data_IF_063031122246
#
_entry.id   IF_063031122246
#
_cell.length_a   1.000
_cell.length_b   1.000
_cell.length_c   1.000
_cell.angle_alpha   90.00
_cell.angle_beta   90.00
_cell.angle_gamma   90.00
#
_symmetry.space_group_name_H-M   'P 1'
#
loop_
_entity.id
_entity.type
_entity.pdbx_description
1 polymer ?
#
# COMPACT_ATOMS: atom_id res chain seq x y z
N UNK A 1 42.14 76.57 5.32
CA UNK A 1 41.81 76.56 4.25
C UNK A 1 42.30 75.10 3.56
N UNK A 2 43.28 74.97 3.72
CA UNK A 2 44.57 73.40 3.32
C UNK A 2 43.69 72.03 3.78
N UNK A 3 43.75 72.06 5.19
CA UNK A 3 43.69 70.97 6.30
C UNK A 3 41.48 70.27 6.12
N UNK A 4 41.02 71.04 5.04
CA UNK A 4 39.65 70.56 5.15
C UNK A 4 39.12 70.11 3.91
N UNK A 5 40.15 70.57 2.72
CA UNK A 5 39.86 69.26 1.62
C UNK A 5 40.84 67.99 1.71
N UNK A 6 41.83 67.74 2.47
CA UNK A 6 42.38 66.57 2.97
C UNK A 6 41.34 65.60 3.04
N UNK A 7 40.78 66.09 4.28
CA UNK A 7 40.02 65.48 5.16
C UNK A 7 38.47 64.88 4.31
N UNK A 8 38.16 65.69 3.30
CA UNK A 8 37.36 65.86 2.28
C UNK A 8 37.36 64.17 1.21
N UNK A 9 38.91 64.42 1.01
CA UNK A 9 39.49 63.28 -0.09
C UNK A 9 39.45 61.61 0.37
N UNK A 10 40.09 62.11 1.94
CA UNK A 10 39.88 60.75 2.49
C UNK A 10 38.59 60.43 2.95
N UNK A 11 37.58 61.26 3.36
CA UNK A 11 36.36 59.99 3.27
C UNK A 11 35.43 59.73 2.18
N UNK A 12 35.87 60.70 1.03
CA UNK A 12 35.54 60.16 -0.24
C UNK A 12 36.23 58.79 -0.71
N UNK A 13 37.58 58.67 -0.73
CA UNK A 13 37.97 57.49 -1.19
C UNK A 13 38.29 56.52 0.34
N UNK A 14 37.34 56.54 1.37
CA UNK A 14 36.60 55.25 2.55
C UNK A 14 35.58 55.12 2.29
N UNK A 15 34.34 56.04 1.34
CA UNK A 15 33.33 56.10 0.82
C UNK A 15 33.45 55.52 -0.48
N UNK A 16 34.27 55.33 -1.43
CA UNK A 16 34.72 54.31 -2.46
C UNK A 16 35.25 53.14 -2.28
N UNK A 17 36.02 52.80 -1.22
CA UNK A 17 36.41 51.42 -0.94
C UNK A 17 35.74 50.77 -0.29
N UNK A 18 34.30 51.75 0.56
CA UNK A 18 33.29 50.69 1.32
C UNK A 18 32.43 50.12 0.58
N UNK A 19 32.24 51.02 -1.10
CA UNK A 19 31.40 51.19 -1.60
C UNK A 19 32.11 49.85 -2.56
N UNK A 20 33.01 49.84 -3.26
CA UNK A 20 33.57 48.80 -3.58
C UNK A 20 33.62 47.40 -2.75
N UNK A 21 33.52 47.16 -1.66
CA UNK A 21 33.57 46.43 -0.54
C UNK A 21 32.05 46.65 -0.25
N UNK A 22 31.45 46.70 -0.53
CA UNK A 22 29.48 46.94 -0.70
C UNK A 22 29.48 46.16 -1.86
N UNK A 23 29.85 46.62 -3.24
CA UNK A 23 30.07 46.10 -4.43
C UNK A 23 30.10 44.34 -4.29
N UNK A 24 31.48 44.33 -4.05
CA UNK A 24 32.15 43.22 -3.42
C UNK A 24 30.95 42.32 -2.79
N UNK A 25 30.49 42.30 -1.25
CA UNK A 25 29.09 42.07 -1.48
C UNK A 25 28.00 41.86 -1.08
N UNK A 26 27.80 42.73 -2.70
CA UNK A 26 26.84 42.76 -3.28
C UNK A 26 26.79 41.62 -4.30
N UNK A 27 27.20 40.95 -4.86
CA UNK A 27 27.26 39.53 -5.91
C UNK A 27 27.83 38.35 -4.97
N UNK A 28 26.80 38.73 -3.81
CA UNK A 28 26.75 37.08 -3.20
C UNK A 28 26.14 36.13 -4.32
N UNK A 29 26.74 35.83 -5.36
CA UNK A 29 26.84 34.72 -6.52
C UNK A 29 26.67 33.48 -5.15
N UNK A 30 25.63 32.42 -5.58
CA UNK A 30 25.62 31.25 -4.56
C UNK A 30 26.74 30.45 -4.75
N UNK A 31 27.59 30.06 -3.92
CA UNK A 31 27.89 29.05 -3.25
C UNK A 31 28.13 28.20 -4.72
N UNK A 32 29.52 27.52 -5.55
CA UNK A 32 29.49 26.58 -6.93
C UNK A 32 28.91 25.42 -6.17
N UNK A 33 28.18 24.73 -6.98
CA UNK A 33 28.08 23.33 -6.64
C UNK A 33 29.62 22.72 -7.24
N UNK A 34 29.49 21.56 -5.98
CA UNK A 34 31.24 20.67 -6.06
C UNK A 34 30.65 20.10 -7.74
N UNK A 35 32.38 20.46 -8.18
CA UNK A 35 32.65 20.35 -9.83
C UNK A 35 32.55 18.80 -10.09
N UNK A 36 32.61 17.28 -9.17
CA UNK A 36 32.55 16.26 -9.63
C UNK A 36 31.10 16.23 -9.35
N UNK A 37 30.55 16.63 -8.41
CA UNK A 37 28.76 16.16 -8.54
C UNK A 37 28.38 17.01 -9.61
N UNK A 38 28.73 17.95 -10.11
CA UNK A 38 28.24 18.81 -11.21
C UNK A 38 28.39 18.08 -12.57
N UNK A 39 29.30 17.09 -12.42
CA UNK A 39 29.83 16.46 -13.44
C UNK A 39 28.92 14.90 -13.59
N UNK A 40 29.05 14.37 -12.06
CA UNK A 40 27.97 13.29 -12.27
C UNK A 40 26.21 13.12 -12.44
N UNK A 41 26.15 14.57 -12.17
CA UNK A 41 24.84 14.98 -12.01
C UNK A 41 24.72 15.03 -13.63
N UNK A 42 25.54 15.67 -14.89
CA UNK A 42 25.50 15.63 -16.32
C UNK A 42 25.43 14.37 -16.79
N UNK A 43 26.57 13.31 -16.26
CA UNK A 43 26.25 12.11 -16.53
C UNK A 43 24.70 11.58 -16.25
N UNK A 44 24.67 11.90 -15.83
CA UNK A 44 23.04 11.33 -15.22
C UNK A 44 21.96 11.77 -16.48
N UNK A 45 22.46 12.84 -17.31
CA UNK A 45 21.72 13.12 -18.14
C UNK A 45 20.72 14.76 -17.82
N UNK A 46 21.10 15.22 -16.28
CA UNK A 46 20.59 16.54 -15.77
C UNK A 46 20.81 17.59 -16.39
N UNK A 47 21.30 17.68 -16.98
CA UNK A 47 22.16 18.76 -17.67
C UNK A 47 21.58 19.31 -19.10
N UNK A 48 20.91 18.45 -20.24
CA UNK A 48 20.93 18.57 -21.28
C UNK A 48 19.83 19.32 -22.06
N UNK A 49 18.98 19.99 -20.86
CA UNK A 49 17.65 20.87 -21.16
C UNK A 49 17.05 21.68 -20.59
N UNK A 50 17.96 22.46 -19.92
CA UNK A 50 18.19 23.36 -18.67
C UNK A 50 19.37 24.16 -18.38
N UNK A 51 19.73 25.51 -18.45
CA UNK A 51 21.41 25.89 -17.84
C UNK A 51 20.60 26.52 -16.82
N UNK A 52 20.37 25.56 -16.05
CA UNK A 52 20.04 26.33 -14.94
C UNK A 52 20.90 25.85 -13.49
N UNK A 53 20.83 26.37 -12.52
CA UNK A 53 21.72 25.59 -10.89
C UNK A 53 20.56 24.19 -10.89
N UNK A 54 21.34 23.30 -10.93
CA UNK A 54 20.78 22.13 -10.34
C UNK A 54 19.74 21.60 -9.05
N UNK A 55 20.54 22.40 -8.13
CA UNK A 55 19.80 23.13 -6.58
C UNK A 55 18.63 24.15 -7.20
N UNK A 56 18.37 24.30 -7.85
CA UNK A 56 17.11 25.57 -8.00
C UNK A 56 16.12 25.10 -9.29
N UNK A 57 16.51 23.88 -10.15
CA UNK A 57 15.67 23.38 -10.86
C UNK A 57 14.33 22.68 -9.79
N UNK A 58 13.19 23.75 -10.42
CA UNK A 58 11.29 23.29 -10.17
C UNK A 58 11.40 22.42 -11.85
N UNK A 59 11.73 21.24 -11.39
CA UNK A 59 11.05 20.51 -12.86
C UNK A 59 11.12 18.82 -12.65
N UNK A 60 11.25 18.24 -13.65
CA UNK A 60 11.19 16.37 -13.88
C UNK A 60 12.33 16.23 -13.28
N UNK A 61 13.75 16.81 -12.84
CA UNK A 61 14.58 16.33 -11.97
C UNK A 61 14.40 17.52 -10.96
N UNK A 62 14.75 16.98 -9.30
CA UNK A 62 14.56 17.94 -8.15
C UNK A 62 16.34 17.48 -7.62
N UNK A 63 16.80 18.18 -7.68
CA UNK A 63 18.38 18.28 -6.35
C UNK A 63 17.98 18.97 -5.59
N UNK A 64 18.22 18.61 -3.91
CA UNK A 64 18.69 19.45 -3.34
C UNK A 64 19.75 19.81 -2.57
N UNK A 65 20.75 20.72 -2.38
CA UNK A 65 21.99 20.50 -1.79
C UNK A 65 22.16 21.58 -0.50
N UNK A 66 23.23 21.36 0.22
CA UNK A 66 23.66 21.79 1.13
C UNK A 66 24.02 23.44 1.13
N UNK A 67 24.11 24.11 2.21
CA UNK A 67 23.92 25.54 2.38
C UNK A 67 26.05 25.85 2.69
N UNK A 68 26.90 24.67 1.63
CA UNK A 68 28.19 24.63 2.18
C UNK A 68 28.99 25.60 1.74
N UNK A 69 30.45 26.36 2.04
CA UNK A 69 31.59 26.97 1.42
C UNK A 69 32.69 26.42 1.49
N UNK A 70 33.57 26.47 0.54
CA UNK A 70 33.34 27.33 -0.49
C UNK A 70 32.43 26.28 -1.72
N UNK A 71 31.97 25.37 -1.31
CA UNK A 71 31.29 24.23 -2.63
C UNK A 71 29.63 23.96 -1.67
N UNK A 72 28.73 24.27 -2.07
CA UNK A 72 27.63 23.74 -2.09
C UNK A 72 27.50 22.08 -2.35
N UNK A 73 26.81 21.26 -1.77
CA UNK A 73 26.89 19.65 -2.16
C UNK A 73 25.41 18.86 -2.04
N UNK A 74 25.34 17.98 -3.20
CA UNK A 74 23.80 17.87 -3.23
C UNK A 74 23.67 16.62 -2.15
N UNK A 75 22.01 16.76 -1.15
CA UNK A 75 21.85 16.02 -0.60
C UNK A 75 20.56 15.47 -0.82
N UNK A 76 19.85 15.46 -1.56
CA UNK A 76 18.58 14.87 -2.12
C UNK A 76 18.61 14.78 -3.69
N UNK A 77 18.30 13.79 -4.10
CA UNK A 77 18.08 13.55 -5.94
C UNK A 77 17.03 12.92 -5.99
N UNK A 78 15.84 13.75 -6.69
CA UNK A 78 14.87 12.88 -7.39
C UNK A 78 15.09 12.88 -9.04
N UNK A 79 14.89 11.77 -9.31
CA UNK A 79 15.05 11.41 -10.84
C UNK A 79 13.15 10.89 -11.42
N UNK A 80 12.58 12.08 -12.08
CA UNK A 80 11.32 11.75 -12.51
C UNK A 80 11.44 11.59 -13.90
N UNK A 81 10.27 10.60 -14.44
CA UNK A 81 10.24 10.60 -15.87
C UNK A 81 11.68 10.25 -16.98
N UNK A 82 12.03 9.66 -16.43
CA UNK A 82 13.31 9.32 -17.18
C UNK A 82 13.07 8.46 -18.32
N UNK A 83 14.08 8.44 -19.65
CA UNK A 83 14.08 7.55 -21.10
C UNK A 83 14.57 6.30 -20.58
N UNK A 84 13.94 5.49 -21.10
CA UNK A 84 14.69 3.75 -21.28
C UNK A 84 16.39 3.72 -21.25
N UNK A 85 16.77 4.64 -21.91
CA UNK A 85 18.21 5.09 -21.84
C UNK A 85 18.99 5.68 -21.11
N UNK A 86 18.56 6.39 -20.00
CA UNK A 86 18.93 6.38 -18.65
C UNK A 86 19.03 5.50 -18.16
N UNK A 87 20.69 5.33 -18.15
CA UNK A 87 21.61 4.65 -17.10
C UNK A 87 22.02 5.20 -16.02
N UNK A 88 21.65 4.31 -14.63
CA UNK A 88 22.19 5.73 -13.71
C UNK A 88 23.48 4.67 -13.33
N UNK A 89 24.57 5.35 -13.38
CA UNK A 89 25.86 5.09 -13.53
C UNK A 89 26.28 4.76 -11.96
N UNK A 90 26.82 3.88 -12.01
CA UNK A 90 27.87 3.67 -10.31
C UNK A 90 28.40 4.53 -9.91
N UNK A 91 29.04 4.97 -10.74
CA UNK A 91 30.49 6.24 -10.70
C UNK A 91 29.65 7.81 -10.68
N UNK A 92 28.37 8.01 -11.51
CA UNK A 92 27.74 9.18 -10.64
C UNK A 92 27.27 8.77 -9.23
N UNK A 93 26.76 7.76 -8.91
CA UNK A 93 26.29 7.46 -7.38
C UNK A 93 27.48 7.49 -6.65
N UNK A 94 28.58 7.08 -7.06
CA UNK A 94 29.78 7.42 -6.12
C UNK A 94 30.37 8.63 -5.97
N UNK A 95 30.19 9.35 -6.75
CA UNK A 95 30.59 10.83 -7.07
C UNK A 95 29.36 11.51 -5.66
N UNK A 96 28.44 11.11 -5.69
CA UNK A 96 27.42 11.99 -5.03
C UNK A 96 27.21 11.26 -3.34
N UNK A 97 27.71 10.26 -3.02
CA UNK A 97 27.50 9.27 -1.84
C UNK A 97 27.98 9.91 -0.75
N UNK A 98 28.97 10.90 -0.84
CA UNK A 98 29.36 11.59 0.12
C UNK A 98 28.54 12.50 1.12
N UNK A 99 27.73 13.21 0.63
CA UNK A 99 26.62 14.17 0.71
C UNK A 99 25.66 13.73 0.66
N UNK A 100 24.75 12.55 -0.11
CA UNK A 100 23.92 12.32 -0.20
C UNK A 100 23.23 11.72 0.58
N UNK A 101 21.80 12.02 1.06
CA UNK A 101 21.03 11.32 2.46
C UNK A 101 19.83 10.93 1.59
N UNK A 102 19.25 11.46 0.70
CA UNK A 102 17.93 11.08 -0.12
C UNK A 102 17.97 10.67 -1.71
N UNK A 103 17.74 9.75 -2.23
CA UNK A 103 17.53 9.39 -3.57
C UNK A 103 15.91 9.01 -4.24
N UNK A 104 15.62 9.49 -4.94
CA UNK A 104 14.22 8.85 -5.42
C UNK A 104 14.08 8.85 -6.90
N UNK A 105 13.68 8.00 -7.49
CA UNK A 105 13.21 7.59 -8.69
C UNK A 105 11.68 6.91 -8.84
N UNK A 106 11.13 8.22 -10.03
CA UNK A 106 9.68 8.20 -10.11
C UNK A 106 9.43 7.68 -11.55
N UNK A 107 9.07 6.81 -12.10
CA UNK A 107 8.57 6.46 -13.54
C UNK A 107 9.76 6.47 -14.56
N UNK A 108 11.11 5.81 -13.62
CA UNK A 108 12.07 5.55 -14.38
C UNK A 108 12.53 4.31 -14.77
N UNK A 109 11.88 3.82 -15.81
CA UNK A 109 12.42 2.50 -16.56
C UNK A 109 13.87 2.14 -16.79
N UNK A 110 14.28 2.67 -16.57
CA UNK A 110 16.06 2.62 -16.30
C UNK A 110 16.31 1.20 -15.93
N UNK A 111 17.49 0.31 -16.36
CA UNK A 111 17.96 -0.98 -15.80
C UNK A 111 18.21 0.01 -14.28
N UNK A 112 18.25 -1.16 -13.38
CA UNK A 112 18.40 -1.60 -11.85
C UNK A 112 19.72 -1.53 -12.09
N UNK A 113 20.72 -0.60 -11.27
CA UNK A 113 21.99 -0.97 -10.75
C UNK A 113 22.53 -1.89 -11.08
N UNK A 114 22.99 -3.11 -11.70
CA UNK A 114 24.01 -4.25 -11.53
C UNK A 114 24.83 -4.44 -10.37
N UNK A 115 25.21 -3.36 -10.00
CA UNK A 115 26.23 -3.27 -9.13
C UNK A 115 25.98 -3.30 -7.50
N UNK A 116 26.03 -3.83 -6.27
CA UNK A 116 25.30 -3.10 -4.94
C UNK A 116 25.87 -1.76 -4.83
N UNK A 117 25.08 -1.32 -4.40
CA UNK A 117 25.41 0.58 -4.04
C UNK A 117 26.96 0.47 -3.27
N UNK A 118 27.40 1.73 -3.75
CA UNK A 118 28.43 2.25 -3.36
C UNK A 118 28.66 2.14 -1.65
N UNK A 119 29.80 1.62 -0.75
CA UNK A 119 29.82 1.79 0.51
C UNK A 119 29.20 2.53 1.39
N UNK A 120 29.75 3.97 1.00
CA UNK A 120 29.49 4.87 1.51
C UNK A 120 27.81 5.98 1.63
N UNK A 121 27.62 5.24 -0.04
CA UNK A 121 26.15 5.45 -0.61
C UNK A 121 25.32 4.92 0.52
N UNK A 122 25.80 3.68 0.71
CA UNK A 122 24.65 2.61 1.53
C UNK A 122 25.00 3.23 3.15
N UNK A 123 25.98 3.52 4.04
CA UNK A 123 26.14 4.27 5.09
C UNK A 123 25.38 5.53 5.19
N UNK A 124 25.56 6.49 4.24
CA UNK A 124 25.49 7.79 4.29
C UNK A 124 23.38 8.02 4.32
N UNK A 125 23.08 7.55 3.21
CA UNK A 125 21.47 7.03 2.77
C UNK A 125 20.26 6.80 3.73
N UNK A 126 19.83 8.44 3.89
CA UNK A 126 18.37 7.95 5.13
C UNK A 126 17.15 8.05 4.29
N UNK A 127 16.70 8.07 2.93
CA UNK A 127 15.81 7.88 2.40
C UNK A 127 15.89 7.84 0.73
N UNK A 128 15.37 6.42 0.73
CA UNK A 128 15.31 5.83 -0.73
C UNK A 128 13.94 5.58 -1.12
N UNK A 129 13.43 6.04 -2.36
CA UNK A 129 11.96 5.93 -3.24
C UNK A 129 12.22 5.30 -4.74
N UNK A 130 11.41 4.37 -4.77
CA UNK A 130 11.41 3.97 -6.25
C UNK A 130 10.11 4.01 -6.31
N UNK A 131 9.50 4.45 -7.75
CA UNK A 131 8.24 4.11 -7.77
C UNK A 131 7.90 4.04 -9.60
N UNK A 132 7.42 2.91 -9.27
CA UNK A 132 7.08 2.26 -11.26
C UNK A 132 8.31 2.60 -12.13
N UNK A 133 9.94 2.42 -11.53
CA UNK A 133 10.73 2.62 -11.89
C UNK A 133 12.05 1.06 -11.61
N UNK A 134 12.77 1.50 -12.22
CA UNK A 134 13.94 0.40 -12.22
C UNK A 134 13.80 -0.86 -12.92
N UNK A 135 12.80 -0.91 -13.42
CA UNK A 135 12.44 -2.50 -14.11
C UNK A 135 11.87 -3.79 -12.66
N UNK A 136 12.85 -4.34 -12.11
CA UNK A 136 13.12 -4.71 -11.09
C UNK A 136 14.01 -4.40 -10.02
N UNK A 137 13.67 -4.14 -9.06
CA UNK A 137 14.84 -4.11 -7.83
C UNK A 137 14.93 -5.32 -7.34
N UNK A 138 16.25 -5.40 -6.89
CA UNK A 138 16.76 -6.00 -5.99
C UNK A 138 16.76 -5.94 -4.52
N UNK A 139 16.29 -7.18 -3.79
CA UNK A 139 16.39 -6.81 -1.97
C UNK A 139 18.06 -7.27 -1.74
N UNK A 140 18.56 -7.53 -2.39
CA UNK A 140 20.29 -7.68 -1.49
C UNK A 140 20.98 -6.31 -2.00
N UNK A 141 19.98 -5.68 -2.54
CA UNK A 141 20.91 -4.23 -2.76
C UNK A 141 20.00 -3.49 -1.87
N UNK A 142 18.69 -3.64 -2.00
CA UNK A 142 18.08 -2.78 -0.62
C UNK A 142 18.71 -2.82 0.88
N UNK A 143 18.59 -4.52 1.22
CA UNK A 143 19.10 -4.90 2.21
C UNK A 143 20.46 -4.40 2.79
N UNK A 144 20.97 -3.36 1.62
CA UNK A 144 22.26 -2.81 2.13
C UNK A 144 21.87 -1.71 2.94
N UNK A 145 21.38 -1.17 2.29
CA UNK A 145 20.88 0.90 3.01
C UNK A 145 20.65 0.26 4.46
N UNK A 146 21.23 0.18 5.75
CA UNK A 146 21.05 0.17 6.51
C UNK A 146 20.18 0.84 7.66
N UNK A 147 20.97 2.10 7.01
CA UNK A 147 21.04 3.40 7.88
C UNK A 147 19.47 4.19 7.81
N UNK A 148 18.88 3.61 6.34
CA UNK A 148 17.46 3.82 6.15
C UNK A 148 16.30 4.30 7.00
N UNK A 149 15.61 5.87 7.49
CA UNK A 149 14.78 6.31 7.83
C UNK A 149 13.54 5.44 7.50
N UNK A 150 13.82 5.91 5.96
CA UNK A 150 12.71 6.11 4.89
C UNK A 150 12.33 5.13 4.18
N UNK A 151 11.87 4.29 3.42
CA UNK A 151 12.01 3.10 2.35
C UNK A 151 10.86 3.52 1.91
N UNK A 152 10.36 3.46 0.56
CA UNK A 152 9.41 3.40 -0.69
C UNK A 152 9.87 2.55 -1.48
N UNK A 153 9.32 1.57 -1.79
CA UNK A 153 9.04 0.51 -3.04
C UNK A 153 7.66 0.64 -3.56
N UNK A 154 7.00 1.24 -4.67
CA UNK A 154 5.87 1.10 -5.11
C UNK A 154 5.46 0.99 -6.79
N UNK A 155 5.01 -0.06 -7.38
CA UNK A 155 4.92 -0.88 -8.56
C UNK A 155 6.10 -1.01 -9.22
N UNK A 156 6.84 -1.87 -7.77
CA UNK A 156 8.22 -2.00 -9.14
C UNK A 156 8.20 -3.45 -8.09
N UNK A 157 8.60 -4.39 -9.18
CA UNK A 157 8.67 -5.88 -8.51
C UNK A 157 10.12 -6.09 -8.14
N UNK A 158 10.13 -6.73 -6.71
CA UNK A 158 11.40 -7.18 -5.96
C UNK A 158 11.86 -8.59 -6.53
N UNK A 159 13.14 -8.23 -7.11
CA UNK A 159 14.08 -9.91 -7.41
C UNK A 159 14.39 -10.24 -5.92
N UNK A 160 13.66 -11.33 -5.91
CA UNK A 160 14.46 -11.90 -4.28
C UNK A 160 14.16 -13.13 -4.54
N UNK A 161 13.91 -14.28 -5.34
CA UNK A 161 13.71 -15.85 -5.64
C UNK A 161 14.11 -16.90 -4.25
N UNK A 162 12.97 -16.04 -2.85
CA UNK A 162 13.37 -16.40 -1.79
C UNK A 162 11.76 -16.47 -1.87
N UNK A 163 11.00 -17.72 -0.62
CA UNK A 163 9.98 -17.13 0.02
C UNK A 163 9.84 -16.16 1.46
N UNK A 164 11.09 -15.70 1.40
CA UNK A 164 11.18 -15.04 2.93
C UNK A 164 11.71 -13.23 2.53
N UNK A 165 10.85 -13.19 1.35
CA UNK A 165 11.72 -11.69 0.75
C UNK A 165 11.64 -10.55 1.80
N UNK A 166 10.44 -10.29 2.26
CA UNK A 166 10.53 -9.44 3.42
C UNK A 166 11.38 -9.05 4.55
N UNK A 167 11.58 -10.10 5.36
CA UNK A 167 12.64 -10.59 6.20
C UNK A 167 14.22 -10.28 5.63
N UNK A 168 14.48 -10.31 4.70
CA UNK A 168 15.88 -10.48 4.01
C UNK A 168 15.58 -8.78 3.91
N UNK A 169 14.90 -8.21 2.92
CA UNK A 169 15.19 -6.88 3.00
C UNK A 169 15.27 -5.85 4.11
N UNK A 170 14.26 -6.40 5.49
CA UNK A 170 14.50 -5.34 6.71
C UNK A 170 15.46 -5.80 7.67
N UNK A 171 16.21 -6.58 7.46
CA UNK A 171 16.99 -7.41 8.63
C UNK A 171 18.01 -7.12 9.23
N UNK A 172 18.24 -5.28 8.91
CA UNK A 172 19.47 -4.78 9.17
C UNK A 172 19.18 -3.07 8.60
N UNK A 173 17.75 -3.03 9.22
CA UNK A 173 16.87 -1.89 9.13
C UNK A 173 16.23 -1.72 10.36
N UNK A 174 17.63 -0.87 11.40
CA UNK A 174 17.19 -0.56 12.87
C UNK A 174 16.62 0.78 13.60
N UNK A 175 16.99 1.38 12.13
CA UNK A 175 16.85 2.73 12.43
C UNK A 175 14.96 3.63 11.14
N UNK A 176 14.47 2.02 10.76
CA UNK A 176 13.54 2.30 10.18
C UNK A 176 12.12 2.89 11.03
N UNK A 177 11.41 4.24 10.55
CA UNK A 177 10.59 4.66 11.40
C UNK A 177 9.38 4.50 9.85
N UNK A 178 9.49 4.39 8.62
CA UNK A 178 8.36 4.28 7.32
C UNK A 178 9.26 3.53 6.34
N UNK A 179 7.93 2.17 6.48
CA UNK A 179 8.27 1.10 5.07
C UNK A 179 6.84 1.34 4.63
N UNK A 180 7.28 1.99 3.22
CA UNK A 180 6.38 1.24 1.94
C UNK A 180 6.86 -0.06 0.78
N UNK A 181 6.26 -0.74 1.29
CA UNK A 181 6.32 -1.96 -0.24
C UNK A 181 5.18 -2.28 -0.74
N UNK A 182 4.43 -1.44 -1.89
CA UNK A 182 3.18 -1.88 -2.32
C UNK A 182 3.22 -2.20 -3.58
N UNK A 183 2.66 -2.85 -4.10
CA UNK A 183 2.46 -3.54 -5.44
C UNK A 183 3.67 -4.08 -6.09
N UNK A 184 4.64 -4.74 -5.46
CA UNK A 184 6.06 -4.83 -5.47
C UNK A 184 6.16 -6.17 -5.45
N UNK A 185 4.67 -7.29 -5.98
CA UNK A 185 5.08 -8.64 -6.32
C UNK A 185 5.73 -9.53 -4.69
N UNK A 186 5.78 -8.66 -3.63
CA UNK A 186 6.62 -9.71 -2.65
C UNK A 186 5.59 -10.45 -2.12
N UNK A 187 6.45 -11.67 -1.75
CA UNK A 187 5.69 -12.90 -1.65
C UNK A 187 6.47 -13.67 -0.30
N UNK A 188 5.67 -14.60 0.63
CA UNK A 188 5.74 -15.00 1.85
C UNK A 188 5.29 -14.82 2.29
N UNK A 189 5.58 -15.25 3.69
CA UNK A 189 5.34 -14.43 5.27
C UNK A 189 5.51 -13.18 5.48
N UNK A 190 4.77 -12.45 6.31
CA UNK A 190 5.15 -11.59 7.57
C UNK A 190 6.25 -12.09 8.88
N UNK A 191 7.08 -11.44 9.11
CA UNK A 191 8.41 -12.08 10.09
C UNK A 191 7.54 -11.82 11.23
N UNK A 192 7.99 -13.03 11.86
CA UNK A 192 7.84 -13.32 13.38
C UNK A 192 8.60 -12.15 14.16
N UNK A 193 9.61 -11.86 14.31
CA UNK A 193 10.59 -10.52 14.19
C UNK A 193 10.96 -9.53 13.57
N UNK A 194 10.08 -7.94 13.70
CA UNK A 194 10.74 -6.85 13.59
C UNK A 194 11.77 -6.61 13.89
N UNK A 195 12.53 -6.00 13.31
CA UNK A 195 13.95 -5.61 13.93
C UNK A 195 14.07 -4.20 13.64
N UNK A 196 13.07 -3.32 13.41
CA UNK A 196 12.62 -2.06 12.96
C UNK A 196 11.96 -1.68 14.28
N UNK A 197 12.49 -1.57 15.64
CA UNK A 197 10.91 -1.47 16.88
C UNK A 197 10.53 -0.03 16.94
N UNK A 198 11.11 1.34 15.69
CA UNK A 198 10.65 2.61 15.88
C UNK A 198 9.57 2.96 14.67
N UNK A 199 9.07 1.32 14.18
CA UNK A 199 8.00 2.39 13.06
C UNK A 199 6.93 2.21 12.87
N UNK A 200 6.59 3.65 12.33
CA UNK A 200 5.35 4.42 13.06
C UNK A 200 4.41 4.42 11.86
N UNK A 201 5.07 3.96 10.57
CA UNK A 201 3.94 3.53 9.47
C UNK A 201 4.91 2.41 8.41
N UNK A 202 3.78 1.20 8.09
CA UNK A 202 3.94 -0.03 7.60
C UNK A 202 3.05 -0.34 6.79
N UNK A 203 3.02 -0.26 5.46
CA UNK A 203 2.77 -0.36 4.04
C UNK A 203 3.23 -1.05 3.50
N UNK A 204 2.27 -2.32 3.06
CA UNK A 204 3.11 -3.83 2.54
C UNK A 204 1.62 -4.15 1.55
N UNK A 205 0.79 -3.29 1.20
CA UNK A 205 -0.48 -3.36 0.13
C UNK A 205 0.23 -3.99 -1.16
N UNK A 206 -1.17 -4.72 -1.71
CA UNK A 206 -1.04 -5.10 -3.45
C UNK A 206 0.49 -5.93 -3.69
N UNK A 207 0.48 -6.72 -2.65
CA UNK A 207 1.56 -7.60 -2.79
C UNK A 207 1.02 -8.97 -2.60
N UNK A 208 2.14 -10.52 -2.80
CA UNK A 208 1.36 -11.48 -2.69
C UNK A 208 2.06 -12.32 -1.01
N UNK A 209 1.93 -11.64 -0.07
CA UNK A 209 2.08 -11.93 0.95
C UNK A 209 1.17 -13.18 1.49
N UNK A 210 0.99 -13.96 2.14
CA UNK A 210 0.46 -15.27 2.84
C UNK A 210 0.56 -15.58 4.20
N UNK A 211 -0.11 -16.47 4.85
CA UNK A 211 -0.13 -16.88 6.06
C UNK A 211 -0.75 -16.24 7.30
N UNK A 212 -0.80 -16.07 8.61
CA UNK A 212 -1.57 -15.69 9.40
C UNK A 212 -0.50 -14.33 9.86
N UNK A 213 -1.66 -13.04 10.16
CA UNK A 213 -0.82 -11.61 10.97
C UNK A 213 -0.46 -12.12 11.90
N UNK A 214 1.04 -12.73 12.28
CA UNK A 214 1.42 -12.72 14.00
C UNK A 214 1.10 -11.90 14.70
N UNK A 215 1.03 -12.34 15.99
CA UNK A 215 0.73 -11.80 17.11
C UNK A 215 1.88 -10.72 17.42
N UNK A 216 3.12 -10.94 16.79
CA UNK A 216 4.36 -10.22 17.29
C UNK A 216 4.03 -8.93 16.19
N UNK A 217 3.53 -8.49 15.41
CA UNK A 217 3.10 -7.27 14.84
C UNK A 217 3.03 -6.22 15.94
N UNK A 218 2.10 -6.79 16.61
CA UNK A 218 2.15 -5.91 18.11
C UNK A 218 3.07 -4.98 18.76
N UNK A 219 4.20 -5.84 18.54
CA UNK A 219 5.15 -5.45 19.15
C UNK A 219 6.14 -4.04 18.16
N UNK A 220 5.14 -3.71 17.65
CA UNK A 220 5.37 -2.16 16.99
C UNK A 220 4.94 -1.40 17.72
N UNK A 221 5.53 -1.10 18.32
CA UNK A 221 4.42 0.07 19.46
C UNK A 221 4.30 1.24 18.73
N UNK A 222 5.54 2.16 18.85
CA UNK A 222 5.07 3.19 17.64
C UNK A 222 4.24 3.38 16.56
N UNK A 223 3.86 2.17 16.54
CA UNK A 223 2.93 1.86 14.55
C UNK A 223 1.64 3.05 14.95
N UNK A 224 1.18 4.21 13.47
CA UNK A 224 0.39 4.64 13.56
C UNK A 224 -0.85 4.24 12.32
N UNK A 225 -0.09 3.86 11.59
CA UNK A 225 -0.47 3.38 10.36
C UNK A 225 0.09 2.29 9.79
N UNK A 226 -1.32 0.99 9.66
CA UNK A 226 -1.07 -0.51 9.02
C UNK A 226 -1.74 -0.59 7.89
N UNK A 227 -1.10 -0.78 6.68
CA UNK A 227 -1.70 -1.06 5.71
C UNK A 227 -1.15 -2.67 5.37
N UNK A 228 -2.23 -3.35 5.23
CA UNK A 228 -1.80 -5.21 4.92
C UNK A 228 -2.83 -5.34 3.64
N UNK A 229 -3.40 -4.74 3.05
CA UNK A 229 -4.28 -5.20 1.96
C UNK A 229 -3.96 -5.02 0.65
N UNK A 230 -5.06 -5.80 0.30
CA UNK A 230 -4.54 -6.50 -0.93
C UNK A 230 -3.50 -7.30 -1.11
N UNK A 231 -3.40 -8.66 -0.11
CA UNK A 231 -2.92 -9.77 0.21
C UNK A 231 -3.30 -10.88 0.05
N UNK A 232 -2.77 -12.11 0.14
CA UNK A 232 -3.01 -13.36 0.48
C UNK A 232 -2.93 -14.06 2.03
N UNK A 233 -2.88 -12.71 3.33
CA UNK A 233 -2.87 -13.26 4.02
C UNK A 233 -4.66 -14.08 5.09
N UNK A 234 -4.84 -14.63 5.66
CA UNK A 234 -5.84 -15.48 6.41
C UNK A 234 -5.42 -15.79 7.95
N UNK A 235 -6.51 -16.41 8.28
CA UNK A 235 -6.64 -16.73 9.77
C UNK A 235 -7.36 -14.95 10.18
N UNK A 236 -6.99 -15.10 11.73
CA UNK A 236 -7.81 -14.07 12.77
C UNK A 236 -7.05 -13.02 12.62
N UNK A 237 -7.74 -11.74 13.13
CA UNK A 237 -6.83 -10.85 12.80
C UNK A 237 -6.18 -10.81 14.61
N UNK A 238 -5.35 -10.17 15.17
CA UNK A 238 -4.60 -10.58 16.06
C UNK A 238 -5.39 -10.34 17.12
N UNK A 239 -5.54 -10.57 18.73
CA UNK A 239 -6.56 -10.22 19.87
C UNK A 239 -5.57 -9.10 20.30
N UNK A 240 -4.62 -9.45 20.27
CA UNK A 240 -3.71 -8.17 20.66
C UNK A 240 -3.70 -6.69 19.70
N UNK A 241 -4.11 -6.32 18.61
CA UNK A 241 -4.42 -5.31 18.05
C UNK A 241 -4.24 -3.76 18.43
N UNK A 242 -5.27 -4.26 19.64
CA UNK A 242 -5.69 -2.87 20.09
C UNK A 242 -4.35 -2.56 21.71
N UNK A 243 -3.37 -3.28 21.50
CA UNK A 243 -1.95 -3.01 22.39
C UNK A 243 -1.38 -1.73 21.47
N UNK A 244 -1.45 -1.54 20.26
CA UNK A 244 -1.11 -0.75 19.21
C UNK A 244 -1.52 0.61 19.49
N UNK A 245 -1.76 1.59 20.76
CA UNK A 245 -2.22 2.65 21.04
C UNK A 245 -2.35 3.70 20.28
N UNK A 246 -1.33 3.68 19.44
CA UNK A 246 -1.51 5.20 18.00
C UNK A 246 -1.53 4.68 17.27
N UNK A 247 -2.10 3.62 16.61
CA UNK A 247 -3.11 3.85 15.84
C UNK A 247 -4.64 4.51 15.00
N UNK A 248 -4.17 5.21 14.11
CA UNK A 248 -4.98 6.02 13.21
C UNK A 248 -5.66 5.18 11.65
N UNK A 249 -4.69 4.41 11.76
CA UNK A 249 -5.11 3.77 10.55
C UNK A 249 -4.86 2.34 10.23
N UNK A 250 -6.09 1.26 10.17
CA UNK A 250 -5.63 0.34 9.92
C UNK A 250 -6.35 -0.23 8.73
N UNK A 251 -5.99 -1.03 7.38
CA UNK A 251 -6.35 -1.14 6.66
C UNK A 251 -5.84 -2.57 6.02
N UNK A 252 -6.82 -3.60 6.14
CA UNK A 252 -6.71 -5.44 6.25
C UNK A 252 -7.43 -6.16 4.94
N UNK A 253 -8.28 -4.89 4.38
CA UNK A 253 -9.00 -4.80 3.51
C UNK A 253 -8.54 -6.04 2.12
N UNK A 254 -8.93 -6.96 1.08
CA UNK A 254 -9.24 -7.80 0.08
C UNK A 254 -7.95 -8.71 0.60
N UNK A 255 -8.41 -9.53 1.45
CA UNK A 255 -7.36 -10.61 1.80
C UNK A 255 -8.33 -11.66 2.14
N UNK A 256 -8.17 -12.77 3.18
CA UNK A 256 -8.96 -13.98 3.48
C UNK A 256 -8.70 -14.44 5.04
N UNK A 257 -8.93 -12.99 5.65
CA UNK A 257 -8.98 -13.14 6.96
C UNK A 257 -10.19 -13.54 7.72
N UNK A 258 -10.43 -14.20 8.61
CA UNK A 258 -11.83 -14.65 9.44
C UNK A 258 -12.08 -14.54 10.70
N UNK A 259 -12.94 -15.17 11.34
CA UNK A 259 -13.04 -14.76 12.74
C UNK A 259 -13.58 -13.57 12.77
N UNK A 260 -13.31 -12.83 14.53
CA UNK A 260 -14.55 -11.27 14.42
C UNK A 260 -13.87 -10.82 14.72
N UNK A 261 -14.36 -9.51 14.87
CA UNK A 261 -13.11 -8.04 14.79
C UNK A 261 -13.07 -7.87 16.86
N UNK A 262 -11.71 -8.53 17.37
CA UNK A 262 -11.11 -8.38 18.36
C UNK A 262 -11.86 -7.57 19.41
N UNK A 263 -11.86 -7.67 20.58
CA UNK A 263 -12.78 -6.42 21.58
C UNK A 263 -11.58 -5.66 21.76
N UNK A 264 -10.21 -5.79 21.85
CA UNK A 264 -9.37 -5.12 22.16
C UNK A 264 -9.66 -3.87 21.04
N UNK A 265 -9.72 -3.94 19.43
CA UNK A 265 -10.22 -2.71 19.15
C UNK A 265 -10.50 -1.34 20.01
N UNK A 266 -11.27 -2.11 20.90
CA UNK A 266 -12.21 -1.06 21.30
C UNK A 266 -11.00 -0.09 22.84
N UNK A 267 -9.79 -0.89 22.63
CA UNK A 267 -8.90 0.16 23.37
C UNK A 267 -8.06 1.23 22.53
N UNK A 268 -8.12 1.05 21.02
CA UNK A 268 -7.41 2.53 20.46
C UNK A 268 -8.31 3.64 20.27
N UNK A 269 -7.96 4.30 21.28
CA UNK A 269 -8.23 5.82 21.11
C UNK A 269 -7.99 7.29 19.63
N UNK A 270 -7.65 6.76 19.16
CA UNK A 270 -7.02 7.75 17.68
C UNK A 270 -7.46 6.74 16.90
N UNK A 271 -8.02 5.52 16.79
CA UNK A 271 -8.65 4.97 15.47
C UNK A 271 -9.38 5.73 14.51
N UNK A 272 -8.91 6.13 13.44
CA UNK A 272 -10.04 7.20 12.20
C UNK A 272 -10.43 5.89 11.60
N UNK A 273 -9.84 4.96 10.66
CA UNK A 273 -9.71 4.56 9.86
C UNK A 273 -9.70 2.92 10.22
N UNK A 274 -10.80 2.16 10.08
CA UNK A 274 -10.83 1.07 10.26
C UNK A 274 -11.70 0.03 8.76
N UNK A 275 -10.40 -0.33 8.02
CA UNK A 275 -11.02 -1.14 6.83
C UNK A 275 -10.94 -2.36 6.64
N UNK A 276 -11.48 -2.96 7.04
CA UNK A 276 -11.86 -4.59 6.62
C UNK A 276 -12.81 -5.84 5.71
N UNK A 277 -12.95 -4.77 4.54
CA UNK A 277 -13.71 -4.58 3.77
C UNK A 277 -13.10 -6.26 2.56
N UNK A 278 -14.00 -6.82 1.80
CA UNK A 278 -13.75 -8.01 1.22
C UNK A 278 -12.83 -8.97 1.80
N UNK A 279 -13.00 -9.97 3.23
CA UNK A 279 -12.51 -10.65 4.00
C UNK A 279 -13.47 -11.81 3.92
N UNK A 280 -13.46 -12.67 4.75
CA UNK A 280 -14.17 -13.94 5.29
C UNK A 280 -14.21 -13.88 6.81
N UNK A 281 -14.47 -12.34 7.38
CA UNK A 281 -14.90 -12.43 9.10
C UNK A 281 -16.09 -12.34 9.24
N UNK A 282 -16.53 -12.89 10.49
CA UNK A 282 -17.92 -13.43 10.61
C UNK A 282 -18.45 -13.24 12.12
N UNK A 283 -19.49 -13.63 12.40
CA UNK A 283 -19.86 -13.03 13.87
C UNK A 283 -20.55 -11.73 13.71
N UNK A 284 -20.90 -11.68 15.01
CA UNK A 284 -21.51 -9.85 14.69
C UNK A 284 -20.85 -9.02 15.03
N UNK A 285 -21.15 -7.60 14.38
CA UNK A 285 -20.79 -6.44 14.51
C UNK A 285 -20.47 -6.01 15.78
N UNK A 286 -19.28 -5.86 16.28
CA UNK A 286 -19.05 -5.28 18.06
C UNK A 286 -20.00 -4.33 18.15
N UNK A 287 -20.91 -3.58 18.77
CA UNK A 287 -21.51 -2.39 19.47
C UNK A 287 -20.33 -1.38 19.93
N UNK A 288 -19.27 -1.84 20.60
CA UNK A 288 -18.21 -0.70 21.03
C UNK A 288 -17.46 0.40 19.34
N UNK A 289 -17.40 -0.30 18.48
CA UNK A 289 -17.33 0.56 17.74
C UNK A 289 -18.26 1.83 17.37
N UNK A 290 -19.22 1.94 17.50
CA UNK A 290 -20.00 2.72 17.98
C UNK A 290 -19.66 4.08 19.18
N UNK A 291 -18.58 3.37 19.89
CA UNK A 291 -18.45 3.93 20.98
C UNK A 291 -16.92 4.66 21.18
N UNK A 292 -16.20 4.44 19.76
CA UNK A 292 -14.81 4.91 19.41
C UNK A 292 -15.28 6.20 18.74
N UNK A 293 -14.82 7.59 19.47
CA UNK A 293 -14.91 8.83 19.27
C UNK A 293 -14.18 9.48 18.08
N UNK A 294 -13.15 8.69 17.55
CA UNK A 294 -12.52 8.94 16.24
C UNK A 294 -12.80 8.13 15.04
N UNK A 295 -13.30 7.44 15.04
CA UNK A 295 -13.43 6.54 13.78
C UNK A 295 -14.39 7.40 13.03
N UNK A 296 -13.76 7.43 11.92
CA UNK A 296 -14.81 8.61 10.78
C UNK A 296 -14.60 6.99 9.47
N UNK A 297 -14.10 6.20 9.40
CA UNK A 297 -14.01 5.22 7.94
C UNK A 297 -14.43 3.83 8.94
N UNK A 298 -15.38 3.27 8.21
CA UNK A 298 -15.79 2.15 9.04
C UNK A 298 -16.41 1.47 7.39
N UNK A 299 -15.05 0.50 6.65
CA UNK A 299 -15.34 -0.63 6.12
C UNK A 299 -15.37 -1.95 6.50
N UNK A 300 -16.45 -2.31 6.27
CA UNK A 300 -16.85 -4.26 6.56
C UNK A 300 -17.61 -4.82 5.54
N UNK A 301 -17.38 -4.46 4.10
CA UNK A 301 -18.12 -5.02 2.90
C UNK A 301 -17.81 -6.23 2.51
N UNK A 302 -18.51 -6.77 1.92
CA UNK A 302 -17.89 -8.28 1.38
C UNK A 302 -17.13 -9.49 2.53
N UNK A 303 -18.20 -9.40 3.89
CA UNK A 303 -17.50 -10.28 4.48
C UNK A 303 -18.41 -11.37 4.93
N UNK A 304 -18.47 -12.43 5.81
CA UNK A 304 -19.42 -13.77 6.52
C UNK A 304 -20.39 -12.54 7.57
N UNK A 305 -20.71 -11.67 7.91
CA UNK A 305 -21.16 -11.09 9.87
C UNK A 305 -22.58 -11.46 9.26
N UNK A 306 -22.40 -11.40 10.65
CA UNK A 306 -24.37 -11.32 10.75
C UNK A 306 -24.50 -11.13 11.68
N UNK A 307 -26.12 -11.09 11.82
CA UNK A 307 -27.38 -10.18 12.65
C UNK A 307 -27.32 -8.85 12.67
N UNK A 308 -27.84 -8.37 13.43
CA UNK A 308 -27.93 -6.84 13.58
C UNK A 308 -27.36 -5.84 13.48
N UNK A 309 -26.92 -4.74 12.73
CA UNK A 309 -25.91 -3.80 12.53
C UNK A 309 -26.42 -3.32 13.93
N UNK A 310 -25.64 -3.25 14.97
CA UNK A 310 -25.82 -2.71 16.27
C UNK A 310 -25.22 -0.91 16.27
N UNK A 311 -25.78 -0.24 15.03
CA UNK A 311 -25.49 1.33 15.20
C UNK A 311 -26.78 1.72 15.01
N UNK A 312 -26.27 3.04 15.60
CA UNK A 312 -27.89 4.28 15.52
C UNK A 312 -27.48 5.39 14.61
N UNK A 313 -28.71 5.50 13.57
CA UNK A 313 -28.48 6.61 12.71
C UNK A 313 -27.30 7.62 13.08
N UNK A 314 -27.63 8.32 14.52
CA UNK A 314 -26.49 9.31 14.76
C UNK A 314 -25.42 8.87 14.82
N UNK A 315 -24.79 7.56 14.85
CA UNK A 315 -23.49 7.40 14.67
C UNK A 315 -23.04 7.68 13.46
N UNK A 316 -24.00 6.61 12.64
CA UNK A 316 -23.73 6.64 11.27
C UNK A 316 -23.51 8.19 10.62
N UNK A 317 -24.18 9.43 10.84
CA UNK A 317 -24.42 10.39 10.74
C UNK A 317 -23.08 11.09 10.38
N UNK A 318 -22.29 10.46 11.79
CA UNK A 318 -21.01 11.25 12.37
C UNK A 318 -19.65 10.34 11.03
N UNK A 319 -20.20 9.39 10.95
CA UNK A 319 -18.99 8.34 10.03
C UNK A 319 -19.09 8.99 8.51
N UNK A 320 -17.70 9.29 7.86
CA UNK A 320 -17.17 9.68 6.36
C UNK A 320 -17.57 8.80 5.32
N UNK A 321 -17.09 7.51 5.77
CA UNK A 321 -17.34 6.49 4.80
C UNK A 321 -17.82 5.30 5.82
N UNK A 322 -19.50 4.53 6.03
CA UNK A 322 -19.62 3.56 5.93
C UNK A 322 -20.12 2.46 4.73
N UNK A 323 -19.57 1.40 4.67
CA UNK A 323 -19.90 0.42 3.79
C UNK A 323 -19.75 -1.14 4.96
N UNK A 324 -21.21 -1.56 4.70
CA UNK A 324 -21.64 -3.31 5.02
C UNK A 324 -22.51 -4.19 4.07
N UNK A 325 -22.22 -3.71 3.30
CA UNK A 325 -22.49 -4.43 1.70
C UNK A 325 -22.26 -5.33 1.41
N UNK A 326 -23.08 -6.53 1.20
CA UNK A 326 -21.84 -8.13 0.62
C UNK A 326 -21.94 -8.89 1.99
N UNK A 327 -22.65 -8.54 3.05
CA UNK A 327 -22.90 -9.63 4.24
C UNK A 327 -24.07 -9.64 4.43
N UNK A 328 -24.83 -11.20 3.31
CA UNK A 328 -25.95 -12.02 3.15
C UNK A 328 -26.74 -11.48 4.48
N UNK A 329 -26.15 -12.18 5.73
CA UNK A 329 -26.61 -12.56 6.87
C UNK A 329 -26.61 -11.32 8.13
N UNK A 330 -26.56 -10.16 7.40
CA UNK A 330 -26.61 -8.82 8.09
C UNK A 330 -27.92 -8.31 7.66
N UNK A 331 -28.29 -7.47 8.50
CA UNK A 331 -29.74 -6.68 8.64
C UNK A 331 -29.47 -5.47 9.76
N UNK A 332 -30.19 -4.76 9.54
CA UNK A 332 -30.84 -3.59 10.21
C UNK A 332 -32.27 -3.53 10.89
N UNK A 333 -32.37 -2.60 12.17
CA UNK A 333 -33.44 -2.37 12.76
C UNK A 333 -33.59 -1.17 12.12
N UNK A 334 -35.53 -1.64 11.50
CA UNK A 334 -36.31 -0.23 10.72
C UNK A 334 -36.35 1.12 11.98
N UNK A 335 -36.52 0.46 13.30
CA UNK A 335 -37.09 1.46 13.97
C UNK A 335 -35.79 2.27 14.83
N UNK A 336 -34.17 2.05 13.98
CA UNK A 336 -33.32 2.77 14.68
C UNK A 336 -32.90 3.08 13.16
N UNK A 337 -33.13 2.45 11.90
CA UNK A 337 -32.71 3.23 10.85
C UNK A 337 -33.66 3.29 9.83
N UNK A 338 -33.70 4.57 9.17
CA UNK A 338 -35.05 4.47 8.01
C UNK A 338 -34.50 4.10 7.12
N UNK A 339 -35.03 4.04 5.89
CA UNK A 339 -35.20 3.39 4.55
C UNK A 339 -34.44 4.55 3.61
N UNK A 340 -33.90 5.54 4.28
CA UNK A 340 -33.25 6.62 3.45
C UNK A 340 -31.69 6.55 4.30
N UNK A 341 -31.38 5.64 5.06
CA UNK A 341 -29.85 5.10 5.44
C UNK A 341 -29.11 3.92 4.65
N UNK A 342 -27.97 4.85 3.42
CA UNK A 342 -27.83 3.39 2.95
C UNK A 342 -27.13 2.76 3.30
N UNK A 343 -27.20 1.65 4.31
CA UNK A 343 -26.76 0.79 4.90
C UNK A 343 -25.90 -0.57 4.21
N UNK A 344 -27.07 -0.58 2.93
CA UNK A 344 -26.35 -1.66 2.32
C UNK A 344 -26.63 -2.69 1.90
N UNK A 345 -27.49 -3.39 3.40
CA UNK A 345 -28.15 -4.73 3.85
C UNK A 345 -29.39 -4.48 4.14
N UNK A 346 -29.86 -5.55 4.34
CA UNK A 346 -31.49 -5.18 4.21
C UNK A 346 -31.98 -5.50 5.72
N UNK A 347 -33.27 -4.98 5.94
CA UNK A 347 -33.69 -4.61 7.23
C UNK A 347 -33.87 -6.63 7.70
N UNK A 348 -34.33 -6.42 9.44
CA UNK A 348 -34.27 -7.44 9.85
C UNK A 348 -35.67 -7.55 9.87
N UNK A 349 -36.40 -8.97 10.11
CA UNK A 349 -37.64 -9.25 10.76
C UNK A 349 -37.47 -9.72 11.83
N UNK A 350 -38.63 -9.79 12.90
CA UNK A 350 -39.04 -9.20 14.22
C UNK A 350 -38.02 -10.37 14.74
N UNK A 351 -37.13 -11.12 14.61
CA UNK A 351 -36.16 -12.04 14.99
C UNK A 351 -34.98 -11.69 14.72
N UNK A 352 -34.36 -10.69 14.02
CA UNK A 352 -33.18 -10.35 13.29
C UNK A 352 -32.65 -11.16 12.44
N UNK A 353 -33.48 -11.71 11.36
CA UNK A 353 -32.44 -12.31 10.36
C UNK A 353 -33.09 -11.12 9.33
N UNK A 354 -32.37 -11.53 7.79
CA UNK A 354 -32.41 -10.15 7.15
C UNK A 354 -34.45 -11.01 6.35
N UNK A 355 -34.83 -9.87 5.93
CA UNK A 355 -35.89 -10.04 4.62
C UNK A 355 -35.32 -10.01 3.43
N UNK A 356 -35.22 -11.51 3.33
CA UNK A 356 -34.98 -11.12 2.04
C UNK A 356 -36.29 -11.23 0.88
N UNK A 357 -36.13 -10.46 -0.01
CA UNK A 357 -37.15 -9.92 -0.97
C UNK A 357 -37.58 -11.14 -1.76
N UNK A 358 -39.06 -11.78 -1.97
CA UNK A 358 -39.74 -12.87 -1.95
C UNK A 358 -38.86 -12.92 -3.63
N UNK A 359 -38.48 -14.14 -4.25
CA UNK A 359 -38.09 -14.00 -5.42
C UNK A 359 -38.86 -13.88 -6.10
N UNK A 360 -38.55 -12.91 -7.62
CA UNK A 360 -39.64 -11.89 -8.27
C UNK A 360 -40.75 -13.11 -8.75
N UNK A 361 -41.93 -13.15 -8.21
CA UNK A 361 -42.31 -14.06 -8.69
C UNK A 361 -42.59 -13.94 -10.55
N UNK A 362 -42.49 -14.76 -10.92
CA UNK A 362 -42.81 -14.87 -12.60
C UNK A 362 -44.01 -14.30 -12.94
N UNK A 363 -43.96 -13.37 -14.27
CA UNK A 363 -45.18 -12.47 -14.26
C UNK A 363 -46.21 -13.44 -14.29
N UNK A 364 -47.53 -13.10 -13.58
CA UNK A 364 -49.09 -13.35 -14.04
C UNK A 364 -49.17 -13.02 -15.80
N UNK A 365 -48.80 -13.99 -16.07
CA UNK A 365 -50.00 -14.45 -17.03
C UNK A 365 -51.18 -14.93 -16.99
N UNK A 366 -51.63 -13.79 -17.02
CA UNK A 366 -53.34 -13.61 -17.11
C UNK A 366 -53.49 -14.48 -18.67
N UNK A 367 -54.59 -15.82 -17.91
CA UNK A 367 -55.06 -16.09 -19.34
C UNK A 367 -56.33 -16.74 -18.56
N UNK A 368 -57.71 -16.22 -19.62
CA UNK A 368 -59.13 -16.04 -19.27
C UNK A 368 -59.70 -17.92 -19.92
N UNK A 369 -60.31 -18.00 -18.84
CA UNK A 369 -61.94 -19.03 -18.86
C UNK A 369 -61.72 -20.33 -19.77
N UNK A 370 -62.30 -21.42 -19.11
CA UNK A 370 -62.92 -22.64 -19.70
C UNK A 370 -63.38 -23.11 -18.42
N UNK A 371 -64.64 -22.95 -18.47
CA UNK A 371 -65.46 -23.98 -17.62
C UNK A 371 -65.44 -25.27 -18.37
N UNK A 372 -65.19 -27.02 -17.61
CA UNK A 372 -65.64 -27.92 -17.96
C UNK A 372 -65.63 -29.24 -16.88
N UNK A 373 -66.51 -29.62 -16.60
CA UNK A 373 -67.12 -30.84 -15.08
C UNK A 373 -66.58 -31.88 -16.10
N UNK A 374 -66.41 -33.04 -15.05
CA UNK A 374 -66.67 -34.35 -15.31
C UNK A 374 -64.95 -35.47 -15.08
N UNK A 375 -65.70 -35.74 -14.05
CA UNK A 375 -64.97 -36.67 -13.02
C UNK A 375 -64.01 -38.09 -13.89
N UNK A 376 -63.50 -38.79 -13.21
CA UNK A 376 -63.90 -40.36 -12.84
C UNK A 376 -62.31 -40.61 -12.09
N UNK A 377 -62.34 -41.93 -11.10
CA UNK A 377 -61.54 -42.47 -10.26
C UNK A 377 -59.92 -42.79 -10.76
N UNK A 378 -59.32 -43.23 -9.68
CA UNK A 378 -57.82 -44.02 -10.07
C UNK A 378 -56.92 -43.80 -9.13
N UNK A 379 -56.77 -45.09 -8.69
CA UNK A 379 -55.78 -45.34 -7.49
C UNK A 379 -54.30 -45.24 -7.33
N UNK A 380 -53.56 -45.06 -6.54
CA UNK A 380 -52.50 -45.68 -6.32
C UNK A 380 -51.40 -45.13 -6.10
N UNK A 381 -50.23 -44.62 -5.12
CA UNK A 381 -49.29 -45.25 -4.33
C UNK A 381 -47.92 -44.42 -4.75
N UNK A 382 -47.10 -44.02 -4.13
CA UNK A 382 -45.52 -44.31 -4.07
C UNK A 382 -44.88 -42.72 -3.99
N UNK A 383 -44.53 -42.51 -2.82
CA UNK A 383 -43.29 -41.27 -2.87
C UNK A 383 -42.50 -41.41 -3.50
N UNK A 384 -41.48 -40.51 -3.93
CA UNK A 384 -40.05 -40.19 -4.59
C UNK A 384 -39.71 -38.91 -4.12
N UNK A 385 -38.81 -38.97 -3.36
CA UNK A 385 -37.27 -37.91 -3.50
C UNK A 385 -36.85 -37.88 -4.50
N UNK A 386 -37.19 -36.84 -5.35
CA UNK A 386 -35.83 -36.51 -6.88
C UNK A 386 -34.78 -35.53 -6.35
N UNK A 387 -33.32 -35.99 -5.79
CA UNK A 387 -32.51 -35.04 -5.31
C UNK A 387 -32.21 -35.17 -7.18
N UNK A 388 -31.92 -33.92 -7.69
CA UNK A 388 -30.99 -33.70 -8.73
C UNK A 388 -29.88 -34.02 -9.26
N UNK A 389 -29.40 -35.06 -9.24
CA UNK A 389 -28.04 -35.37 -9.92
C UNK A 389 -27.61 -34.96 -11.23
N UNK A 390 -26.03 -34.26 -11.38
CA UNK A 390 -25.95 -34.35 -12.69
C UNK A 390 -26.09 -35.20 -13.40
N UNK A 391 -26.35 -34.88 -14.80
CA UNK A 391 -26.48 -36.27 -15.87
C UNK A 391 -25.32 -36.99 -16.15
N UNK A 392 -25.86 -37.66 -16.64
CA UNK A 392 -24.36 -39.14 -16.61
C UNK A 392 -23.56 -39.00 -18.34
N UNK A 393 -24.10 -38.12 -18.57
CA UNK A 393 -22.98 -36.97 -19.99
C UNK A 393 -22.15 -36.17 -19.59
N UNK A 394 -22.18 -35.32 -18.38
CA UNK A 394 -21.62 -34.50 -17.61
C UNK A 394 -20.68 -35.19 -16.89
N UNK A 395 -20.48 -36.22 -16.30
CA UNK A 395 -19.66 -37.14 -15.81
C UNK A 395 -18.85 -38.12 -16.53
N UNK A 396 -19.63 -38.50 -18.16
CA UNK A 396 -18.56 -39.12 -18.92
C UNK A 396 -17.32 -38.00 -19.06
N UNK A 397 -17.93 -37.26 -19.81
CA UNK A 397 -17.05 -35.57 -19.94
C UNK A 397 -16.03 -35.38 -19.03
N UNK A 398 -16.30 -35.18 -18.58
CA UNK A 398 -15.14 -34.78 -16.80
C UNK A 398 -14.23 -35.91 -16.76
N UNK A 399 -14.55 -37.48 -17.20
CA UNK A 399 -13.40 -38.27 -16.87
C UNK A 399 -12.78 -38.76 -18.29
N UNK A 400 -13.18 -38.66 -19.31
CA UNK A 400 -12.57 -38.23 -20.57
C UNK A 400 -11.86 -37.02 -20.82
N UNK A 401 -11.82 -36.14 -19.87
CA UNK A 401 -10.76 -35.23 -20.24
C UNK A 401 -9.87 -35.17 -19.14
N UNK A 402 -9.98 -35.88 -17.83
CA UNK A 402 -9.08 -36.30 -16.95
C UNK A 402 -7.85 -37.33 -18.00
N UNK A 403 -8.79 -38.21 -17.84
CA UNK A 403 -7.93 -39.44 -19.01
C UNK A 403 -7.05 -38.78 -20.22
N UNK A 404 -7.51 -38.23 -20.98
CA UNK A 404 -6.55 -37.04 -22.08
C UNK A 404 -5.80 -36.44 -21.36
N UNK A 405 -5.80 -35.60 -20.18
CA UNK A 405 -4.83 -34.98 -19.24
C UNK A 405 -3.60 -36.05 -19.12
N UNK A 406 -3.74 -36.97 -18.61
CA UNK A 406 -2.83 -37.99 -18.01
C UNK A 406 -2.31 -38.30 -19.03
N UNK A 407 -2.85 -38.90 -20.53
CA UNK A 407 -2.09 -39.57 -21.29
C UNK A 407 -0.90 -38.26 -22.31
N UNK A 408 -0.97 -37.65 -21.90
CA UNK A 408 -0.49 -36.37 -22.21
C UNK A 408 0.59 -35.62 -21.67
N UNK A 409 0.58 -36.12 -20.19
CA UNK A 409 1.45 -35.89 -19.00
C UNK A 409 2.36 -37.18 -19.71
N UNK A 410 1.94 -38.25 -19.30
CA UNK A 410 2.91 -39.38 -19.89
C UNK A 410 3.66 -39.41 -20.82
N UNK A 411 2.91 -38.90 -21.98
CA UNK A 411 3.69 -38.75 -22.96
C UNK A 411 4.67 -38.12 -23.12
N UNK A 412 4.41 -36.91 -22.54
CA UNK A 412 5.64 -35.63 -22.13
C UNK A 412 6.76 -36.51 -21.41
N UNK A 413 6.45 -36.83 -20.32
CA UNK A 413 7.80 -37.67 -19.57
C UNK A 413 8.18 -38.62 -20.30
N UNK A 414 7.41 -39.36 -21.05
CA UNK A 414 8.20 -40.54 -21.77
C UNK A 414 9.31 -39.36 -23.18
N UNK A 415 9.31 -38.67 -23.42
CA UNK A 415 9.31 -37.65 -24.27
C UNK A 415 10.90 -36.84 -23.79
N UNK A 416 10.75 -36.97 -22.22
CA UNK A 416 11.98 -35.92 -21.50
C UNK A 416 13.06 -37.31 -20.91
N UNK A 417 12.43 -38.76 -20.68
CA UNK A 417 13.69 -39.92 -20.53
C UNK A 417 14.06 -40.77 -21.73
N UNK A 418 13.48 -40.25 -22.46
CA UNK A 418 14.69 -40.77 -24.30
C UNK A 418 15.05 -39.86 -24.72
N UNK A 419 15.88 -38.51 -24.06
CA UNK A 419 16.59 -37.74 -24.49
C UNK A 419 17.99 -37.31 -23.50
#
# INVERSE_FOLDING_TARGET
>A
MAATLAASRLLLLLISVAATASFALGLAGRAQLDPQQLLALRALGLGARRAGDPCDAGGAVAASCDAGAPFRRVTSLALTNCSDTTSVSAAALEALAPSLRALAFSDCPAAPPRLLPPEQLAAGLLSFSCTASLGRLSAVWLSRLANLTELTVANTPLATGSPSELAVVISHMDHLNRLTISNANLSGFLPHHWHCPNLTHLDLSGNRISGAIPDTITHLGGITHLNLSSNALKGQIPAHIGDLIWLTTVDLSNNSLSGGIPETVSTLPELEVLNLGSNRLNGSIPPFLSEMRGLKELNLENNDFDGVVPFSARFLSRLQVFRAAGNGKLCYNRSELSAEVAVGVAPCDKYGFPVTAPPATAQSEKSTAGYDDGGSDGDADGGDDARGGPSAVVLGLAIGLSCLAFVIILVVCLCKVCR
#
